data_IF_596017385171
#
_entry.id   IF_596017385171
#
_cell.length_a   1.000
_cell.length_b   1.000
_cell.length_c   1.000
_cell.angle_alpha   90.00
_cell.angle_beta   90.00
_cell.angle_gamma   90.00
#
_symmetry.space_group_name_H-M   'P 1'
#
loop_
_entity.id
_entity.type
_entity.pdbx_description
1 polymer ?
#
# COMPACT_ATOMS: atom_id res chain seq x y z
N UNK A 1 -17.51 1.62 -35.56
CA UNK A 1 -16.09 1.17 -36.04
C UNK A 1 -15.84 0.28 -35.42
N UNK A 2 -14.82 -1.24 -35.49
CA UNK A 2 -14.73 -2.53 -34.96
C UNK A 2 -13.75 -2.53 -34.33
N UNK A 3 -14.03 -2.23 -32.94
CA UNK A 3 -12.76 -1.59 -31.89
C UNK A 3 -11.77 -2.82 -31.60
N UNK A 4 -11.77 -4.02 -32.05
CA UNK A 4 -11.36 -4.69 -31.64
C UNK A 4 -9.91 -5.26 -33.13
N UNK A 5 -8.46 -5.77 -32.70
CA UNK A 5 -7.54 -6.42 -34.03
C UNK A 5 -7.48 -7.44 -33.43
N UNK A 6 -6.97 -8.43 -34.61
CA UNK A 6 -6.36 -9.86 -34.70
C UNK A 6 -5.72 -9.67 -33.36
N UNK A 7 -4.57 -9.01 -32.88
CA UNK A 7 -3.34 -8.91 -32.08
C UNK A 7 -4.50 -8.45 -30.76
N UNK A 8 -5.55 -7.43 -30.47
CA UNK A 8 -6.33 -7.69 -29.32
C UNK A 8 -6.74 -8.94 -29.06
N UNK A 9 -7.44 -9.96 -30.17
CA UNK A 9 -8.45 -11.02 -29.31
C UNK A 9 -7.42 -12.20 -29.34
N UNK A 10 -5.96 -12.60 -29.71
CA UNK A 10 -5.48 -13.61 -29.77
C UNK A 10 -3.91 -13.56 -29.30
N UNK A 11 -3.32 -12.21 -29.28
CA UNK A 11 -2.05 -12.02 -28.27
C UNK A 11 -2.71 -12.27 -26.78
N UNK A 12 -1.60 -12.88 -26.13
CA UNK A 12 -1.98 -13.67 -24.66
C UNK A 12 -1.52 -11.75 -23.81
N UNK A 13 -2.11 -11.97 -23.03
CA UNK A 13 -1.56 -10.33 -22.10
C UNK A 13 -0.53 -10.52 -21.25
N UNK A 14 0.40 -12.32 -20.83
CA UNK A 14 1.09 -12.35 -20.03
C UNK A 14 2.18 -13.08 -20.85
N UNK A 15 2.98 -12.69 -21.70
CA UNK A 15 4.12 -13.21 -22.29
C UNK A 15 5.58 -13.49 -21.59
N UNK A 16 6.19 -14.15 -21.98
CA UNK A 16 7.45 -15.09 -21.65
C UNK A 16 8.34 -13.51 -22.30
N UNK A 17 9.27 -13.14 -21.03
CA UNK A 17 10.32 -11.87 -22.43
C UNK A 17 11.31 -12.53 -23.05
N UNK A 18 11.17 -11.89 -23.91
CA UNK A 18 12.62 -12.09 -24.95
C UNK A 18 13.43 -10.90 -25.20
N UNK A 19 14.78 -11.06 -26.06
CA UNK A 19 15.34 -9.61 -26.10
C UNK A 19 14.96 -8.43 -27.00
N UNK A 20 13.79 -8.63 -27.59
CA UNK A 20 12.97 -7.45 -27.71
C UNK A 20 12.43 -6.53 -27.16
N UNK A 21 12.26 -7.23 -25.50
CA UNK A 21 11.58 -6.11 -24.45
C UNK A 21 12.90 -5.27 -24.03
N UNK A 22 14.06 -6.01 -24.11
CA UNK A 22 15.06 -4.87 -23.77
C UNK A 22 15.03 -3.97 -23.77
N UNK A 23 15.36 -2.55 -22.64
CA UNK A 23 15.08 -1.37 -22.71
C UNK A 23 16.56 -0.85 -22.19
N UNK A 24 16.72 0.54 -23.17
CA UNK A 24 17.88 1.29 -22.64
C UNK A 24 17.65 2.16 -21.57
N UNK A 25 16.61 2.52 -21.14
CA UNK A 25 16.21 2.76 -19.94
C UNK A 25 14.75 2.72 -19.76
N UNK A 26 14.41 3.29 -18.60
CA UNK A 26 12.77 3.14 -18.17
C UNK A 26 11.83 3.90 -18.40
N UNK A 27 12.30 4.80 -19.67
CA UNK A 27 10.97 5.34 -20.14
C UNK A 27 11.43 5.22 -21.65
N UNK A 28 11.86 4.56 -22.27
CA UNK A 28 11.67 4.10 -24.26
C UNK A 28 11.09 2.87 -23.79
N UNK A 29 10.64 2.69 -25.86
CA UNK A 29 9.55 2.21 -25.61
C UNK A 29 10.73 0.12 -25.88
N UNK A 30 9.83 -1.18 -25.78
CA UNK A 30 8.62 -0.85 -25.62
C UNK A 30 8.37 -0.61 -23.94
N UNK A 31 6.75 -0.54 -23.84
CA UNK A 31 6.45 -0.08 -22.15
C UNK A 31 5.96 -1.60 -21.69
N UNK A 32 6.06 -1.87 -20.63
CA UNK A 32 6.13 -2.84 -19.99
C UNK A 32 6.27 -3.67 -18.55
N UNK A 33 5.92 -4.26 -18.13
CA UNK A 33 5.81 -4.75 -16.15
C UNK A 33 6.38 -6.47 -16.64
N UNK A 34 7.45 -6.42 -15.72
CA UNK A 34 7.32 -8.08 -15.10
C UNK A 34 7.14 -8.46 -13.78
N UNK A 35 6.33 -9.36 -14.22
CA UNK A 35 5.68 -10.06 -13.14
C UNK A 35 5.93 -11.29 -12.98
N UNK A 36 6.18 -11.92 -11.82
CA UNK A 36 6.58 -12.76 -10.96
C UNK A 36 8.05 -13.40 -11.37
N UNK A 37 8.29 -14.64 -10.96
CA UNK A 37 9.85 -15.55 -10.68
C UNK A 37 10.66 -14.21 -9.99
N UNK A 38 11.82 -14.16 -10.99
CA UNK A 38 13.22 -12.81 -10.33
C UNK A 38 12.54 -11.47 -10.59
N UNK A 39 11.63 -10.95 -10.68
CA UNK A 39 11.38 -10.03 -10.57
C UNK A 39 9.90 -9.54 -9.74
N UNK A 40 9.76 -10.54 -8.76
CA UNK A 40 9.00 -10.92 -7.71
C UNK A 40 9.76 -9.33 -6.92
N UNK A 41 9.44 -8.43 -5.87
CA UNK A 41 9.70 -7.98 -5.16
C UNK A 41 9.51 -7.89 -3.43
N UNK A 42 10.25 -8.03 -2.69
CA UNK A 42 9.58 -7.86 -1.39
C UNK A 42 9.23 -6.13 -0.71
N UNK A 43 8.07 -6.71 0.34
CA UNK A 43 7.07 -5.84 0.57
C UNK A 43 7.35 -4.43 0.61
N UNK A 44 8.73 -4.19 1.49
CA UNK A 44 9.00 -2.49 1.50
C UNK A 44 8.68 -2.12 0.14
N UNK A 45 9.73 -2.94 -0.87
CA UNK A 45 9.02 -2.28 -2.74
C UNK A 45 7.66 -2.54 -3.00
N UNK A 46 6.94 -3.14 -2.79
CA UNK A 46 5.56 -3.49 -3.51
C UNK A 46 4.70 -2.51 -2.28
N UNK A 47 5.09 -1.98 -1.33
CA UNK A 47 4.58 -1.14 -0.30
C UNK A 47 5.19 0.42 -0.69
N UNK A 48 6.05 0.67 -1.60
CA UNK A 48 6.64 1.86 -2.08
C UNK A 48 6.01 2.30 -3.01
N UNK A 49 5.86 1.36 -4.49
CA UNK A 49 4.77 1.40 -5.47
C UNK A 49 3.34 1.93 -5.08
N UNK A 50 2.91 0.98 -4.41
CA UNK A 50 1.19 1.46 -4.01
C UNK A 50 1.54 2.54 -3.47
N UNK A 51 2.13 3.03 -2.49
CA UNK A 51 2.38 4.50 -1.95
C UNK A 51 2.56 5.30 -2.95
N UNK A 52 2.99 5.42 -3.74
CA UNK A 52 3.57 6.49 -4.94
C UNK A 52 2.56 6.54 -6.13
N UNK A 53 1.82 5.67 -6.46
CA UNK A 53 0.72 5.61 -7.24
C UNK A 53 -0.57 5.65 -6.67
N UNK A 54 -0.18 6.04 -5.05
CA UNK A 54 -1.34 6.66 -4.28
C UNK A 54 -1.33 8.61 -4.42
N UNK A 55 -0.05 8.50 -4.45
CA UNK A 55 0.39 10.08 -4.99
C UNK A 55 0.23 10.63 -6.17
N UNK A 56 0.33 9.70 -6.91
CA UNK A 56 0.12 10.03 -8.34
C UNK A 56 -1.35 10.39 -8.82
N UNK A 57 -2.16 9.83 -8.25
CA UNK A 57 -3.55 9.79 -8.34
C UNK A 57 -4.23 10.81 -7.40
N UNK A 58 -3.40 11.10 -6.10
CA UNK A 58 -4.01 12.66 -5.29
C UNK A 58 -3.01 13.75 -6.26
N UNK A 59 -2.52 13.52 -6.87
CA UNK A 59 -1.67 14.89 -7.64
C UNK A 59 -2.48 15.09 -9.03
N UNK A 60 -3.57 13.75 -9.36
CA UNK A 60 -4.40 14.17 -10.78
C UNK A 60 -5.41 14.91 -10.25
N UNK A 61 -5.92 14.66 -9.19
CA UNK A 61 -7.08 15.15 -8.71
C UNK A 61 -6.67 16.86 -8.23
N UNK A 62 -6.12 17.06 -7.50
CA UNK A 62 -4.88 18.60 -7.44
C UNK A 62 -4.81 18.90 -8.37
N UNK A 63 -4.85 18.79 -9.87
CA UNK A 63 -4.46 19.24 -11.08
C UNK A 63 -5.98 19.29 -11.88
N UNK A 64 -6.94 18.55 -11.36
CA UNK A 64 -8.11 18.14 -12.12
C UNK A 64 -7.99 17.59 -13.58
N UNK A 65 -7.16 16.50 -13.06
CA UNK A 65 -6.90 15.81 -14.69
C UNK A 65 -8.39 14.54 -14.28
N UNK A 66 -8.32 14.46 -12.66
CA UNK A 66 -9.55 13.34 -12.51
C UNK A 66 -10.64 13.51 -11.63
N UNK A 67 -12.11 13.62 -11.49
CA UNK A 67 -12.61 13.94 -10.17
C UNK A 67 -12.28 13.32 -8.90
N UNK A 68 -12.64 13.99 -7.91
CA UNK A 68 -11.99 13.28 -6.34
C UNK A 68 -13.29 11.51 -6.61
N UNK A 69 -14.24 12.24 -6.60
CA UNK A 69 -14.94 11.00 -6.48
C UNK A 69 -14.99 9.79 -7.04
N UNK A 70 -13.86 9.92 -8.63
CA UNK A 70 -13.57 9.25 -9.13
C UNK A 70 -12.97 7.76 -8.66
N UNK A 71 -11.66 8.18 -8.14
CA UNK A 71 -10.83 7.86 -7.76
C UNK A 71 -10.81 7.73 -6.07
N UNK A 72 -11.45 8.58 -5.31
CA UNK A 72 -11.27 8.32 -3.88
C UNK A 72 -10.94 7.53 -3.17
N UNK A 73 -12.20 6.13 -3.69
CA UNK A 73 -11.75 4.39 -3.21
C UNK A 73 -10.50 3.88 -3.38
N UNK A 74 -9.72 4.02 -4.92
CA UNK A 74 -8.44 3.96 -5.17
C UNK A 74 -7.28 4.62 -4.36
N UNK A 75 -7.29 5.77 -4.01
CA UNK A 75 -6.64 6.49 -3.42
C UNK A 75 -6.79 5.59 -1.78
N UNK A 76 -7.70 5.64 -1.04
CA UNK A 76 -7.49 5.22 0.11
C UNK A 76 -7.03 3.97 0.01
N UNK A 77 -7.61 3.07 -0.54
CA UNK A 77 -6.56 1.54 -0.83
C UNK A 77 -5.86 1.55 -0.90
N UNK A 78 -4.82 2.22 -1.70
CA UNK A 78 -3.93 2.24 -2.00
C UNK A 78 -2.94 2.72 -1.21
N UNK A 79 -3.19 3.96 -0.25
CA UNK A 79 -2.64 4.40 0.71
C UNK A 79 -2.72 2.94 1.87
N UNK A 80 -3.79 2.53 1.97
CA UNK A 80 -4.28 1.85 3.11
C UNK A 80 -2.69 0.77 2.91
N UNK A 81 -2.93 0.00 1.73
CA UNK A 81 -2.41 -1.29 1.74
C UNK A 81 -0.79 -0.99 1.80
N UNK A 82 -0.49 0.29 0.99
CA UNK A 82 1.20 0.57 1.56
C UNK A 82 1.46 0.44 2.64
N UNK A 83 0.86 0.89 3.55
CA UNK A 83 0.85 0.96 4.90
C UNK A 83 1.22 -0.63 5.80
N UNK A 84 0.14 -1.51 5.54
CA UNK A 84 0.25 -2.60 5.63
C UNK A 84 1.57 -3.48 5.26
N UNK A 85 1.81 -3.43 3.99
CA UNK A 85 3.37 -3.31 3.56
C UNK A 85 4.54 -3.54 4.19
N UNK A 86 4.61 -1.58 4.60
CA UNK A 86 5.52 -1.29 5.18
C UNK A 86 5.42 -2.15 6.68
N UNK A 87 4.35 -2.32 7.29
CA UNK A 87 4.06 -2.63 8.83
C UNK A 87 5.08 -4.51 8.73
N UNK A 88 4.39 -5.56 7.61
CA UNK A 88 4.84 -6.38 7.10
C UNK A 88 6.02 -6.58 7.12
N UNK A 89 7.09 -5.87 6.58
CA UNK A 89 8.11 -5.40 6.07
C UNK A 89 9.08 -4.98 7.41
N UNK A 90 8.51 -4.23 8.20
CA UNK A 90 9.25 -4.24 9.67
C UNK A 90 9.22 -5.28 10.07
N UNK A 91 7.75 -5.67 10.50
CA UNK A 91 7.59 -6.90 11.37
C UNK A 91 8.14 -8.43 11.32
N UNK A 92 8.51 -8.55 10.05
CA UNK A 92 9.17 -9.58 9.09
C UNK A 92 8.60 -11.24 9.44
N UNK A 93 7.69 -11.16 10.59
CA UNK A 93 6.66 -12.60 11.38
C UNK A 93 5.75 -12.48 11.47
N UNK A 94 4.92 -10.90 11.31
CA UNK A 94 3.85 -10.36 11.47
C UNK A 94 3.13 -11.74 11.05
N UNK A 95 1.70 -11.44 11.75
CA UNK A 95 0.35 -12.44 11.45
C UNK A 95 0.06 -12.45 9.94
N UNK A 96 0.02 -13.44 9.51
CA UNK A 96 -1.13 -13.76 7.88
C UNK A 96 -2.05 -12.78 7.99
N UNK A 97 -2.57 -11.89 8.85
CA UNK A 97 -3.62 -10.46 8.92
C UNK A 97 -3.28 -9.75 7.79
N UNK A 98 -4.63 -9.04 7.88
CA UNK A 98 -4.87 -7.53 6.96
C UNK A 98 -5.31 -6.20 8.01
N UNK A 99 -5.42 -6.97 9.23
CA UNK A 99 -5.91 -6.40 10.04
C UNK A 99 -4.74 -4.82 10.66
N UNK A 100 -4.76 -3.28 10.12
CA UNK A 100 -4.36 -2.76 10.68
C UNK A 100 -4.19 -2.38 12.33
N UNK A 101 -5.25 -2.51 12.84
CA UNK A 101 -5.06 -2.48 14.08
C UNK A 101 -4.55 -3.92 14.57
N UNK A 102 -4.20 -5.07 14.44
CA UNK A 102 -3.46 -6.30 14.64
C UNK A 102 -1.67 -5.39 14.58
N UNK A 103 -1.87 -5.14 13.40
CA UNK A 103 -0.19 -4.72 12.99
C UNK A 103 0.30 -3.51 13.79
N UNK A 104 -0.55 -2.34 13.71
CA UNK A 104 -0.26 -1.75 14.99
C UNK A 104 0.33 -1.67 16.22
N UNK A 105 -0.90 -2.75 17.14
CA UNK A 105 0.00 -2.76 17.87
C UNK A 105 0.85 -3.69 18.01
N UNK A 106 1.18 -4.63 17.15
CA UNK A 106 2.86 -5.42 16.69
C UNK A 106 3.76 -4.32 16.61
N UNK A 107 3.44 -3.23 15.75
CA UNK A 107 4.43 -2.33 15.61
C UNK A 107 5.21 -1.11 17.04
N UNK A 108 3.79 -1.06 17.65
CA UNK A 108 4.26 -0.44 18.88
C UNK A 108 4.79 -0.60 19.75
N UNK A 109 5.01 -2.63 19.90
CA UNK A 109 5.58 -3.17 20.90
C UNK A 109 7.01 -3.73 20.37
N UNK A 110 6.89 -3.65 19.21
CA UNK A 110 8.38 -3.96 18.40
C UNK A 110 9.20 -2.27 18.13
N UNK A 111 8.10 -1.28 18.40
CA UNK A 111 9.48 -0.21 18.40
C UNK A 111 9.63 0.15 20.22
N UNK A 112 8.88 -0.24 20.92
CA UNK A 112 9.09 -0.39 22.69
C UNK A 112 10.52 -1.02 22.42
N UNK A 113 10.49 -2.39 22.13
CA UNK A 113 11.98 -3.32 22.27
C UNK A 113 13.15 -3.08 21.76
N UNK A 114 12.75 -2.54 20.79
CA UNK A 114 14.61 -1.88 19.67
C UNK A 114 14.34 -0.76 20.20
N UNK A 115 13.88 0.22 20.63
CA UNK A 115 14.64 1.28 21.18
C UNK A 115 14.28 1.63 22.86
N UNK A 116 13.61 1.39 23.02
CA UNK A 116 13.39 1.55 24.95
C UNK A 116 12.41 2.23 25.04
N UNK A 117 12.06 3.18 23.65
CA UNK A 117 11.13 4.47 23.63
C UNK A 117 9.90 3.82 23.36
N UNK A 118 8.60 4.49 23.63
CA UNK A 118 7.39 4.51 23.37
C UNK A 118 6.84 4.81 21.97
N UNK A 119 6.41 3.99 21.68
CA UNK A 119 5.70 4.32 19.69
C UNK A 119 4.89 5.31 20.06
N UNK A 120 4.93 7.01 18.73
CA UNK A 120 4.08 8.08 19.11
C UNK A 120 2.84 7.66 18.90
N UNK A 121 1.68 8.42 19.83
CA UNK A 121 0.87 7.94 19.91
C UNK A 121 -0.36 8.37 18.32
N UNK A 122 -0.01 9.13 18.03
CA UNK A 122 -0.29 9.70 16.67
C UNK A 122 0.06 8.52 15.16
N UNK A 123 0.94 7.73 15.59
CA UNK A 123 1.24 6.68 14.64
C UNK A 123 0.14 5.60 14.45
N UNK A 124 0.03 4.94 15.96
CA UNK A 124 -0.95 4.00 16.08
C UNK A 124 -2.04 4.44 15.50
N UNK A 125 -2.64 5.89 15.96
CA UNK A 125 -4.39 6.45 15.77
C UNK A 125 -4.53 6.23 14.46
N UNK A 126 -2.93 6.76 13.53
CA UNK A 126 -3.85 7.08 12.38
C UNK A 126 -3.75 5.30 11.09
N UNK A 127 -3.04 4.48 11.86
CA UNK A 127 -3.06 2.98 11.19
C UNK A 127 -4.42 2.74 11.78
N UNK A 128 -5.17 2.93 13.03
CA UNK A 128 -6.44 2.43 13.90
C UNK A 128 -7.23 3.32 12.57
N UNK A 129 -7.60 4.30 12.21
CA UNK A 129 -8.80 5.17 12.36
C UNK A 129 -8.95 4.53 10.29
N UNK A 130 -7.79 4.43 9.46
CA UNK A 130 -7.61 3.55 8.26
C UNK A 130 -8.41 1.99 8.63
N UNK A 131 -8.07 1.53 9.81
CA UNK A 131 -8.30 -0.27 9.76
C UNK A 131 -10.14 -0.05 10.32
N UNK A 132 -10.53 1.29 11.41
CA UNK A 132 -11.66 1.25 11.75
C UNK A 132 -12.85 1.14 10.91
N UNK A 133 -11.93 1.82 9.47
CA UNK A 133 -13.25 1.92 8.18
C UNK A 133 -12.48 0.72 7.62
N UNK A 134 -11.95 0.38 7.05
CA UNK A 134 -11.07 -0.93 6.56
C UNK A 134 -10.43 -1.97 6.92
N UNK A 135 -11.43 -2.83 8.00
CA UNK A 135 -10.44 -3.43 8.73
C UNK A 135 -9.76 -4.70 7.89
N UNK A 136 -10.47 -5.52 7.12
CA UNK A 136 -9.64 -6.53 6.00
C UNK A 136 -9.64 -6.23 4.77
N UNK A 137 -8.90 -4.93 4.31
CA UNK A 137 -8.62 -4.30 3.20
C UNK A 137 -10.30 -4.63 1.97
N UNK A 138 -11.22 -4.85 2.53
CA UNK A 138 -11.92 -4.89 1.75
C UNK A 138 -13.31 -3.36 1.63
N UNK A 139 -13.65 -2.85 2.16
CA UNK A 139 -14.30 -1.66 2.10
C UNK A 139 -13.69 -0.51 1.03
N UNK A 140 -12.62 -0.07 1.14
CA UNK A 140 -12.11 0.41 0.34
C UNK A 140 -12.35 -0.29 -1.31
N UNK A 141 -12.59 -1.43 -1.68
CA UNK A 141 -12.43 -2.12 -2.85
C UNK A 141 -13.59 -2.23 -3.34
N UNK A 142 -14.83 -2.38 -1.99
CA UNK A 142 -16.25 -3.21 -2.53
C UNK A 142 -17.59 -1.85 -1.95
N UNK A 143 -16.86 -0.59 -1.28
CA UNK A 143 -17.44 -0.19 -0.20
C UNK A 143 -18.07 -0.62 0.58
N UNK A 144 -17.97 -2.14 1.02
CA UNK A 144 -18.27 -2.77 2.39
C UNK A 144 -17.45 -3.37 2.93
N UNK A 145 -17.84 -3.78 4.04
CA UNK A 145 -17.02 -4.84 4.97
C UNK A 145 -17.33 -6.22 5.01
N UNK A 146 -16.92 -7.26 4.70
CA UNK A 146 -17.31 -9.10 4.72
C UNK A 146 -17.20 -9.05 6.69
N UNK A 147 -18.85 -9.71 6.78
CA UNK A 147 -18.36 -10.27 7.88
C UNK A 147 -18.54 -11.50 8.06
N UNK A 148 -17.40 -12.47 8.33
CA UNK A 148 -16.93 -13.76 8.31
C UNK A 148 -18.16 -14.31 9.06
N UNK A 149 -18.73 -13.83 9.99
CA UNK A 149 -19.60 -15.01 11.21
C UNK A 149 -20.74 -14.83 10.65
N UNK A 150 -21.25 -13.50 9.94
CA UNK A 150 -23.08 -13.90 9.24
C UNK A 150 -22.79 -14.42 7.79
N UNK A 151 -21.48 -14.38 7.63
CA UNK A 151 -20.81 -14.62 6.11
C UNK A 151 -21.80 -13.02 4.70
N UNK A 152 -22.01 -12.57 5.38
CA UNK A 152 -22.65 -11.13 4.36
C UNK A 152 -22.18 -9.54 4.67
N UNK A 153 -22.18 -8.86 3.24
CA UNK A 153 -21.08 -7.53 3.35
C UNK A 153 -22.18 -6.89 3.82
N UNK A 154 -21.59 -6.00 4.81
CA UNK A 154 -22.14 -5.04 5.42
C UNK A 154 -21.53 -3.51 4.81
N UNK A 155 -22.70 -2.18 5.04
CA UNK A 155 -22.22 -1.21 4.49
C UNK A 155 -21.27 -0.90 5.62
N UNK A 156 -20.16 0.00 4.84
CA UNK A 156 -19.34 0.65 5.90
C UNK A 156 -20.57 1.40 6.68
N UNK A 157 -20.68 1.69 8.03
CA UNK A 157 -21.29 2.47 8.99
C UNK A 157 -20.58 4.26 9.03
N UNK A 158 -21.61 5.01 8.79
CA UNK A 158 -21.36 6.58 9.05
C UNK A 158 -21.10 7.08 7.96
N UNK A 159 -20.51 8.40 7.84
CA UNK A 159 -20.49 9.34 6.72
C UNK A 159 -19.16 9.78 7.14
N UNK A 160 -17.96 9.82 6.22
CA UNK A 160 -16.49 10.67 6.49
C UNK A 160 -16.20 11.51 5.54
N UNK A 161 -16.61 12.80 5.39
CA UNK A 161 -15.05 13.85 5.03
C UNK A 161 -13.71 13.43 5.27
N UNK A 162 -13.42 12.94 3.96
CA UNK A 162 -11.61 13.28 3.87
C UNK A 162 -11.26 14.15 3.51
N UNK A 163 -10.39 15.20 3.77
CA UNK A 163 -9.26 16.10 3.39
C UNK A 163 -8.43 15.92 2.62
N UNK A 164 -8.16 15.97 1.41
CA UNK A 164 -7.26 15.61 0.26
C UNK A 164 -5.94 15.49 0.93
N UNK A 165 -5.64 17.30 1.12
CA UNK A 165 -4.39 17.67 1.58
C UNK A 165 -4.07 17.18 2.72
N UNK A 166 -5.45 17.14 3.99
CA UNK A 166 -4.86 16.63 5.01
C UNK A 166 -4.23 15.51 5.18
N UNK A 167 -4.82 14.64 4.02
CA UNK A 167 -4.38 12.85 3.90
C UNK A 167 -3.54 12.54 3.69
N UNK A 168 -2.80 13.42 1.86
CA UNK A 168 -1.84 13.49 2.07
C UNK A 168 -0.44 14.23 2.74
N UNK A 169 -0.68 14.64 3.74
CA UNK A 169 0.17 15.01 4.68
C UNK A 169 0.36 14.14 5.23
N UNK A 170 -1.02 13.71 5.90
CA UNK A 170 -0.91 12.68 7.34
C UNK A 170 0.07 11.05 6.77
N UNK A 171 -0.35 10.54 4.87
CA UNK A 171 -0.03 9.20 4.73
C UNK A 171 1.54 9.57 4.32
N UNK A 172 2.28 11.27 3.94
CA UNK A 172 3.56 11.28 4.04
C UNK A 172 4.27 10.76 5.33
N UNK A 173 3.47 11.46 6.66
CA UNK A 173 4.00 11.57 7.86
C UNK A 173 4.15 10.31 8.06
N UNK A 174 3.56 9.60 7.89
CA UNK A 174 3.31 8.07 8.48
C UNK A 174 4.62 7.23 7.40
N UNK A 175 4.35 7.43 6.28
CA UNK A 175 5.52 6.70 5.96
C UNK A 175 6.70 7.06 5.70
N UNK A 176 6.94 8.34 6.70
CA UNK A 176 8.35 8.73 6.82
C UNK A 176 8.81 8.28 8.30
N UNK A 177 7.62 8.12 8.73
CA UNK A 177 8.14 7.20 10.36
C UNK A 177 8.48 5.78 10.38
N UNK A 178 7.39 5.28 9.38
CA UNK A 178 7.66 3.84 9.26
C UNK A 178 9.10 3.36 8.51
N UNK A 179 9.44 4.10 7.57
CA UNK A 179 10.22 3.88 6.71
C UNK A 179 11.78 4.12 7.24
N UNK A 180 11.42 5.55 8.48
CA UNK A 180 12.77 5.59 9.47
C UNK A 180 12.93 4.05 10.36
N UNK A 181 12.06 3.76 11.02
CA UNK A 181 12.11 2.15 10.86
C UNK A 181 13.15 1.25 10.67
N UNK A 182 13.25 1.29 9.28
CA UNK A 182 13.86 0.13 8.37
C UNK A 182 15.27 0.77 9.09
N UNK A 183 15.79 1.97 8.96
CA UNK A 183 17.17 2.33 8.94
C UNK A 183 17.75 2.04 10.65
N UNK A 184 16.87 2.30 11.60
CA UNK A 184 16.93 1.43 13.13
C UNK A 184 17.36 0.35 12.99
N UNK A 185 16.31 -0.76 12.46
CA UNK A 185 16.56 -1.81 12.24
C UNK A 185 18.43 -2.36 12.10
N UNK A 186 18.47 -1.92 10.60
CA UNK A 186 19.78 -2.07 10.11
C UNK A 186 20.68 -1.66 10.97
N UNK A 187 20.75 -0.57 11.71
CA UNK A 187 21.64 -0.10 12.79
C UNK A 187 21.39 -0.91 13.77
N UNK A 188 20.37 -1.37 14.52
CA UNK A 188 20.68 -2.09 15.25
C UNK A 188 21.55 -3.37 15.61
N UNK A 189 20.76 -4.12 14.05
CA UNK A 189 21.71 -5.62 13.74
C UNK A 189 23.37 -5.05 13.98
N UNK A 190 23.55 -3.80 13.14
CA UNK A 190 25.08 -3.85 13.48
C UNK A 190 25.55 -4.07 14.27
N UNK A 191 25.33 -3.93 15.98
CA UNK A 191 25.45 -4.37 17.43
C UNK A 191 25.93 -5.55 17.81
N UNK A 192 25.60 -6.68 17.10
CA UNK A 192 25.78 -8.12 17.47
C UNK A 192 26.52 -8.75 16.58
N UNK A 193 28.31 -8.37 16.83
CA UNK A 193 29.15 -9.03 16.72
C UNK A 193 30.39 -8.98 17.23
N UNK A 194 30.38 -9.80 18.58
CA UNK A 194 31.24 -9.73 19.43
C UNK A 194 32.00 -11.04 18.83
#
# INVERSE_FOLDING_TARGET
MTVFTDDHMHRPLFEKPTAELERPNEWSEPLGFMVGGMANHEYQHIGQQYFDAACHLVNCIKNRDVADCDVANPVLYLYRHSIELFLKAILQDAAKTHSLDTLAEEYRAFIREVSGADCPEWIVTRMKELGAVDPKSTAFRYSTNYDTRTKEDQWIDGEFHVDLHHLESVMAALKIALTGTFAMVACGKGTSTK
#
